data_IF_811671964428
#
_entry.id   IF_811671964428
#
_cell.length_a   1.000
_cell.length_b   1.000
_cell.length_c   1.000
_cell.angle_alpha   90.00
_cell.angle_beta   90.00
_cell.angle_gamma   90.00
#
_symmetry.space_group_name_H-M   'P 1'
#
loop_
_entity.id
_entity.type
_entity.pdbx_description
1 polymer ?
#
# COMPACT_ATOMS: atom_id res chain seq x y z
N UNK A 1 -16.90 15.64 16.51
CA UNK A 1 -17.60 13.76 16.04
C UNK A 1 -19.14 14.02 15.98
N UNK A 2 -19.76 14.74 16.86
CA UNK A 2 -21.23 14.70 16.62
C UNK A 2 -21.62 15.30 14.98
N UNK A 3 -20.58 16.07 14.28
CA UNK A 3 -20.84 16.13 13.17
C UNK A 3 -20.52 14.89 12.11
N UNK A 4 -20.05 14.33 12.32
CA UNK A 4 -19.83 13.37 11.39
C UNK A 4 -20.79 12.16 11.88
N UNK A 5 -21.34 12.16 13.01
CA UNK A 5 -22.88 11.66 13.29
C UNK A 5 -23.47 11.56 12.46
N UNK A 6 -24.18 13.20 12.41
CA UNK A 6 -25.24 13.48 12.06
C UNK A 6 -24.81 13.31 10.74
N UNK A 7 -23.88 13.85 9.73
CA UNK A 7 -23.51 13.94 8.38
C UNK A 7 -23.83 15.28 7.84
N UNK A 8 -23.60 15.39 6.40
CA UNK A 8 -23.93 16.91 6.03
C UNK A 8 -25.35 17.40 6.28
N UNK A 9 -25.60 18.35 5.25
CA UNK A 9 -27.04 18.74 5.69
C UNK A 9 -28.29 18.22 5.26
N UNK A 10 -27.86 17.02 4.62
CA UNK A 10 -29.04 16.11 4.29
C UNK A 10 -28.81 14.84 5.00
N UNK A 11 -27.89 14.71 6.16
CA UNK A 11 -27.65 13.67 7.08
C UNK A 11 -27.03 12.45 6.27
N UNK A 12 -26.14 12.94 5.35
CA UNK A 12 -25.27 11.99 4.33
C UNK A 12 -23.84 11.78 5.11
N UNK A 13 -23.30 10.78 4.92
CA UNK A 13 -21.94 10.25 5.75
C UNK A 13 -20.79 11.25 5.07
N UNK A 14 -20.11 12.12 5.84
CA UNK A 14 -18.96 12.25 5.34
C UNK A 14 -18.02 11.73 4.57
N UNK A 15 -17.29 11.59 3.14
CA UNK A 15 -16.35 11.11 2.70
C UNK A 15 -15.45 11.85 2.89
N UNK A 16 -15.18 12.76 3.22
CA UNK A 16 -14.10 13.51 3.99
C UNK A 16 -14.66 14.77 4.47
N UNK A 17 -13.55 15.28 5.38
CA UNK A 17 -12.39 14.16 5.64
C UNK A 17 -12.51 13.87 6.47
N UNK A 18 -11.38 12.54 6.15
CA UNK A 18 -11.44 11.05 7.25
C UNK A 18 -11.50 11.54 8.78
N UNK A 19 -12.77 10.65 9.35
CA UNK A 19 -11.85 10.56 10.86
C UNK A 19 -11.03 9.61 11.16
N UNK A 20 -9.89 10.03 11.33
CA UNK A 20 -8.85 9.25 11.73
C UNK A 20 -8.25 9.66 13.29
N UNK A 21 -8.57 8.31 14.16
CA UNK A 21 -8.88 8.37 15.42
C UNK A 21 -7.43 7.76 16.19
N UNK A 22 -6.53 8.20 16.78
CA UNK A 22 -5.36 7.29 17.03
C UNK A 22 -6.05 7.02 18.54
N UNK A 23 -5.17 5.72 19.12
CA UNK A 23 -5.46 4.74 20.20
C UNK A 23 -4.39 4.36 20.48
N UNK A 24 -4.40 4.85 22.04
CA UNK A 24 -3.42 4.35 22.62
C UNK A 24 -3.64 3.66 24.20
N UNK A 25 -2.66 3.05 25.24
CA UNK A 25 -3.06 2.73 26.25
C UNK A 25 -3.94 3.67 27.22
N UNK A 26 -3.38 4.80 26.95
CA UNK A 26 -4.51 5.88 28.06
C UNK A 26 -6.04 6.11 27.78
N UNK A 27 -6.30 5.65 25.98
CA UNK A 27 -7.44 5.95 25.52
C UNK A 27 -8.45 5.08 26.12
N UNK A 28 -7.80 4.07 26.73
CA UNK A 28 -8.58 2.66 28.03
C UNK A 28 -8.61 2.96 29.31
N UNK A 29 -7.33 4.01 29.78
CA UNK A 29 -6.96 3.99 31.29
C UNK A 29 -7.85 5.26 31.37
N UNK A 30 -7.94 6.73 30.58
CA UNK A 30 -8.16 7.76 31.40
C UNK A 30 -9.53 7.51 31.08
N UNK A 31 -10.59 8.22 32.17
CA UNK A 31 -12.17 8.11 32.00
C UNK A 31 -12.58 8.89 30.69
N UNK A 32 -12.13 9.70 30.82
CA UNK A 32 -12.78 10.98 29.69
C UNK A 32 -12.11 10.15 27.87
N UNK A 33 -11.21 9.75 28.01
CA UNK A 33 -11.20 9.29 26.49
C UNK A 33 -11.25 8.44 26.26
N UNK A 34 -11.90 7.40 27.15
CA UNK A 34 -12.67 5.86 26.98
C UNK A 34 -14.10 6.03 26.79
N UNK A 35 -14.39 7.59 27.52
CA UNK A 35 -16.34 7.87 26.57
C UNK A 35 -15.48 8.30 25.66
N UNK A 36 -14.58 9.10 25.11
CA UNK A 36 -14.46 9.19 23.58
C UNK A 36 -14.57 8.49 22.55
N UNK A 37 -13.52 7.01 23.06
CA UNK A 37 -13.54 6.03 22.31
C UNK A 37 -14.68 5.41 22.30
N UNK A 38 -15.60 5.16 23.43
CA UNK A 38 -16.74 4.28 23.12
C UNK A 38 -17.79 5.32 22.14
N UNK A 39 -17.84 6.65 22.01
CA UNK A 39 -18.61 7.20 21.44
C UNK A 39 -17.78 7.08 19.99
N UNK A 40 -16.82 7.24 19.59
CA UNK A 40 -15.98 6.66 18.28
C UNK A 40 -16.59 5.32 17.76
N UNK A 41 -16.40 4.57 18.70
CA UNK A 41 -17.20 2.99 18.40
C UNK A 41 -18.44 3.10 17.91
N UNK A 42 -19.25 4.13 18.48
CA UNK A 42 -21.11 4.63 18.47
C UNK A 42 -21.23 4.78 17.23
N UNK A 43 -20.49 5.66 16.87
CA UNK A 43 -20.46 6.21 15.51
C UNK A 43 -20.35 5.32 14.36
N UNK A 44 -18.80 4.84 14.32
CA UNK A 44 -18.47 3.81 13.89
C UNK A 44 -19.36 2.19 13.17
N UNK A 45 -20.29 2.41 14.43
CA UNK A 45 -21.14 1.21 14.44
C UNK A 45 -22.71 1.64 13.77
N UNK A 46 -22.55 3.06 13.62
CA UNK A 46 -23.97 3.66 13.03
C UNK A 46 -23.89 4.31 11.67
N UNK A 47 -22.11 4.47 11.29
CA UNK A 47 -22.31 5.12 9.78
C UNK A 47 -21.00 4.81 9.35
N UNK A 48 -20.41 3.74 9.99
CA UNK A 48 -18.77 3.70 9.56
C UNK A 48 -17.60 4.52 9.31
N UNK A 49 -17.60 6.08 9.32
CA UNK A 49 -17.12 7.35 9.30
C UNK A 49 -15.85 6.95 10.34
N UNK A 50 -15.53 6.28 11.12
CA UNK A 50 -14.47 6.29 12.33
C UNK A 50 -13.38 5.07 12.11
N UNK A 51 -11.88 6.01 11.27
CA UNK A 51 -10.74 4.96 11.30
C UNK A 51 -10.26 4.74 12.72
N UNK A 52 -9.84 4.09 12.63
CA UNK A 52 -8.67 3.55 14.05
C UNK A 52 -8.18 3.33 13.84
N UNK A 53 -6.61 4.02 14.37
CA UNK A 53 -4.93 3.86 14.01
C UNK A 53 -4.51 3.08 15.54
N UNK A 54 -4.55 2.26 15.62
CA UNK A 54 -4.02 1.87 17.17
C UNK A 54 -2.14 2.16 17.25
N UNK A 55 -1.74 3.08 17.87
CA UNK A 55 -0.63 3.16 18.37
C UNK A 55 -0.08 2.55 19.23
N UNK A 56 0.73 1.54 19.15
CA UNK A 56 1.36 0.44 19.94
C UNK A 56 2.64 1.36 20.93
N UNK A 57 3.55 1.39 20.28
CA UNK A 57 4.85 2.03 20.82
C UNK A 57 5.49 3.17 19.99
N UNK A 58 5.11 3.74 18.90
CA UNK A 58 5.28 5.25 18.05
C UNK A 58 4.19 6.16 17.98
N UNK A 59 4.44 7.03 18.02
CA UNK A 59 3.45 8.40 17.47
C UNK A 59 3.71 7.74 16.17
N UNK A 60 2.89 8.01 15.23
CA UNK A 60 2.28 7.79 14.08
C UNK A 60 1.73 8.74 13.30
N UNK A 61 2.41 9.03 11.86
CA UNK A 61 1.48 9.89 11.19
C UNK A 61 0.95 9.26 10.18
N UNK A 62 -0.18 8.88 10.03
CA UNK A 62 -1.08 8.29 8.81
C UNK A 62 -1.56 9.18 8.23
N UNK A 63 -0.38 9.89 6.47
CA UNK A 63 -0.94 10.68 5.63
C UNK A 63 -1.68 9.69 4.31
N UNK A 64 -3.21 9.86 4.03
CA UNK A 64 -3.74 9.66 2.89
C UNK A 64 -4.02 7.80 3.27
N UNK A 65 -4.38 7.33 3.69
CA UNK A 65 -5.42 5.99 3.84
C UNK A 65 -4.59 5.28 4.81
N UNK A 66 -2.86 4.68 4.23
CA UNK A 66 -2.21 3.82 4.93
C UNK A 66 -0.41 4.22 5.17
N UNK A 67 -0.02 5.33 4.31
CA UNK A 67 1.34 5.42 4.58
C UNK A 67 1.25 5.77 5.96
N UNK A 68 2.07 5.24 6.89
CA UNK A 68 2.61 5.65 7.83
C UNK A 68 4.36 6.06 8.10
N UNK A 69 4.41 7.19 8.83
CA UNK A 69 5.70 7.71 8.94
C UNK A 69 5.43 7.84 10.98
N UNK A 70 7.08 7.39 11.12
CA UNK A 70 7.71 8.00 12.34
C UNK A 70 8.12 8.66 12.38
N UNK A 71 7.33 10.21 13.46
CA UNK A 71 8.22 11.44 13.92
C UNK A 71 9.26 10.85 14.74
N UNK A 72 10.73 11.30 14.47
CA UNK A 72 11.67 10.97 15.54
C UNK A 72 12.48 12.40 15.96
N UNK A 73 12.09 13.40 15.03
CA UNK A 73 12.99 14.97 14.95
C UNK A 73 11.59 15.36 16.57
N UNK A 74 12.12 15.80 17.51
CA UNK A 74 12.10 16.38 18.71
C UNK A 74 11.59 17.83 17.92
N UNK A 75 12.18 18.40 17.19
CA UNK A 75 11.88 20.36 16.52
C UNK A 75 10.66 19.71 15.93
N UNK A 76 9.95 19.12 15.30
CA UNK A 76 9.05 18.27 14.83
C UNK A 76 7.67 18.36 15.67
N UNK A 77 7.77 17.80 16.38
CA UNK A 77 7.28 17.22 17.95
C UNK A 77 6.84 18.86 18.39
N UNK A 78 7.84 19.38 19.08
CA UNK A 78 7.67 20.78 19.21
C UNK A 78 7.05 21.75 18.59
N UNK A 79 7.28 21.60 17.10
CA UNK A 79 6.72 22.95 16.44
C UNK A 79 5.84 21.86 15.65
N UNK A 80 4.56 21.85 15.79
CA UNK A 80 3.44 21.10 14.42
C UNK A 80 3.57 21.77 13.18
N UNK A 81 3.45 22.90 13.16
CA UNK A 81 3.34 23.67 11.98
C UNK A 81 4.53 23.73 11.15
N UNK A 82 5.80 22.89 11.19
CA UNK A 82 7.07 22.55 10.68
C UNK A 82 6.40 21.22 10.18
N UNK A 83 5.91 20.40 10.54
CA UNK A 83 5.76 18.97 10.31
C UNK A 83 4.98 18.86 8.61
N UNK A 84 6.10 18.35 7.83
CA UNK A 84 6.14 18.39 6.74
C UNK A 84 6.44 17.15 5.95
N UNK A 85 5.33 16.49 5.51
CA UNK A 85 5.12 14.94 4.64
C UNK A 85 4.65 14.44 3.52
N UNK A 86 5.51 14.16 2.55
CA UNK A 86 4.61 14.02 1.31
C UNK A 86 5.23 12.26 0.49
N UNK A 87 4.30 11.76 0.33
CA UNK A 87 4.48 10.43 -0.23
C UNK A 87 4.30 11.15 -1.63
N UNK A 88 5.37 11.11 -2.33
CA UNK A 88 6.02 11.89 -3.74
C UNK A 88 5.15 11.04 -4.87
N UNK A 89 5.28 9.39 -5.22
CA UNK A 89 4.73 8.66 -6.00
C UNK A 89 4.32 7.57 -5.50
N UNK A 90 3.16 6.90 -6.16
CA UNK A 90 3.45 5.59 -5.79
C UNK A 90 3.51 4.72 -7.16
N UNK A 91 3.86 3.42 -7.16
CA UNK A 91 4.46 2.31 -8.47
C UNK A 91 4.47 1.31 -8.08
N UNK A 92 2.49 0.50 -8.35
CA UNK A 92 2.25 -0.49 -7.94
C UNK A 92 3.08 -1.66 -8.43
N UNK A 93 3.09 -2.81 -7.95
CA UNK A 93 3.53 -4.19 -8.62
C UNK A 93 2.60 -5.79 -8.82
N UNK A 94 2.27 -5.59 -9.97
CA UNK A 94 2.05 -6.71 -10.24
C UNK A 94 1.60 -8.08 -9.99
N UNK A 95 1.57 -8.45 -8.34
CA UNK A 95 2.47 -10.00 -8.06
C UNK A 95 1.50 -11.49 -9.26
N UNK A 96 0.34 -11.40 -9.36
CA UNK A 96 -0.22 -12.45 -10.26
C UNK A 96 0.79 -12.20 -11.21
N UNK A 97 0.90 -11.03 -12.23
CA UNK A 97 1.49 -11.03 -13.33
C UNK A 97 2.97 -12.02 -13.05
N UNK A 98 3.59 -11.70 -12.58
CA UNK A 98 4.95 -12.06 -11.90
C UNK A 98 4.57 -13.70 -11.62
N UNK A 99 3.63 -14.16 -10.83
CA UNK A 99 3.65 -15.12 -10.78
C UNK A 99 2.84 -15.96 -12.47
N UNK A 100 2.00 -15.60 -13.33
CA UNK A 100 1.94 -16.08 -14.14
C UNK A 100 3.50 -16.24 -15.18
N UNK A 101 3.96 -15.07 -15.15
CA UNK A 101 5.26 -15.17 -15.99
C UNK A 101 6.61 -16.50 -15.54
N UNK A 102 6.42 -16.34 -13.71
CA UNK A 102 7.52 -17.48 -13.51
C UNK A 102 6.46 -19.19 -13.55
N UNK A 103 5.18 -19.62 -13.52
CA UNK A 103 4.41 -20.78 -13.62
C UNK A 103 3.96 -20.14 -14.71
N UNK A 104 4.00 -20.52 -16.31
CA UNK A 104 3.16 -20.66 -17.32
C UNK A 104 2.62 -21.79 -17.88
N UNK A 105 1.18 -22.17 -18.02
CA UNK A 105 0.59 -23.18 -18.05
C UNK A 105 0.53 -24.26 -16.87
N UNK A 106 0.55 -23.25 -15.67
CA UNK A 106 0.57 -24.25 -14.41
C UNK A 106 -0.67 -24.79 -13.98
N UNK A 107 -0.60 -25.87 -14.12
CA UNK A 107 -2.24 -27.15 -13.64
C UNK A 107 -2.24 -26.77 -12.40
N UNK A 108 -2.82 -26.33 -11.47
CA UNK A 108 -3.66 -25.49 -10.52
C UNK A 108 -3.89 -26.82 -9.50
N UNK A 109 -4.42 -28.16 -10.57
CA UNK A 109 -4.44 -29.88 -9.87
C UNK A 109 -3.20 -30.40 -9.57
N UNK A 110 -2.67 -30.31 -7.84
CA UNK A 110 -2.05 -31.38 -7.32
C UNK A 110 -1.57 -30.54 -5.75
N UNK A 111 -0.56 -31.42 -5.21
CA UNK A 111 -0.25 -30.77 -3.89
C UNK A 111 1.12 -30.16 -3.76
N UNK A 112 1.07 -28.85 -4.01
CA UNK A 112 2.17 -28.03 -3.80
C UNK A 112 3.36 -28.53 -2.92
N UNK A 113 4.52 -28.94 -3.28
CA UNK A 113 5.05 -29.20 -1.77
C UNK A 113 6.54 -28.48 -2.27
N UNK A 114 7.29 -27.84 -1.17
CA UNK A 114 8.06 -27.19 -0.79
C UNK A 114 9.67 -27.68 -0.96
N UNK A 115 9.38 -29.37 -0.70
CA UNK A 115 10.61 -30.26 -1.11
C UNK A 115 10.90 -30.91 -2.46
N UNK A 116 9.79 -30.32 -3.27
CA UNK A 116 10.21 -30.36 -4.72
C UNK A 116 10.99 -29.26 -5.05
N UNK A 117 11.73 -30.07 -6.01
CA UNK A 117 13.14 -28.80 -6.27
C UNK A 117 12.66 -27.66 -7.16
N UNK A 118 12.04 -28.72 -8.25
CA UNK A 118 10.98 -28.05 -9.76
C UNK A 118 10.28 -26.88 -9.31
N UNK A 119 9.64 -27.02 -8.00
CA UNK A 119 9.22 -26.04 -6.99
C UNK A 119 10.02 -24.83 -6.32
N UNK A 120 11.28 -25.19 -5.89
CA UNK A 120 12.05 -24.07 -5.55
C UNK A 120 12.61 -23.18 -6.31
N UNK A 121 12.69 -23.56 -7.74
CA UNK A 121 13.86 -23.09 -8.97
C UNK A 121 12.31 -22.11 -9.31
N UNK A 122 11.39 -22.51 -9.82
CA UNK A 122 10.19 -21.84 -9.76
C UNK A 122 9.92 -20.54 -8.59
N UNK A 123 9.55 -20.70 -7.55
CA UNK A 123 10.21 -19.77 -6.47
C UNK A 123 11.37 -18.79 -6.67
N UNK A 124 12.25 -19.18 -6.69
CA UNK A 124 13.35 -18.41 -7.21
C UNK A 124 12.76 -17.37 -8.01
N UNK A 125 12.35 -18.26 -9.22
CA UNK A 125 12.21 -17.13 -10.60
C UNK A 125 11.16 -16.70 -10.50
N UNK A 126 9.87 -16.84 -9.49
CA UNK A 126 8.80 -15.86 -9.06
C UNK A 126 9.31 -14.64 -8.27
N UNK A 127 10.28 -14.93 -7.30
CA UNK A 127 10.79 -13.63 -6.27
C UNK A 127 11.93 -13.12 -7.46
N UNK A 128 12.74 -13.94 -9.01
CA UNK A 128 13.15 -12.93 -9.36
C UNK A 128 12.51 -11.63 -10.78
N UNK A 129 11.17 -12.20 -11.17
CA UNK A 129 10.27 -11.63 -11.25
C UNK A 129 10.03 -10.41 -10.62
N UNK A 130 9.76 -10.58 -9.95
CA UNK A 130 9.44 -9.49 -8.27
C UNK A 130 10.83 -8.62 -8.26
N UNK A 131 12.03 -8.94 -8.24
CA UNK A 131 12.99 -8.21 -8.37
C UNK A 131 13.07 -7.34 -9.47
N UNK A 132 13.08 -7.76 -10.63
CA UNK A 132 12.79 -6.94 -12.10
C UNK A 132 11.82 -5.53 -11.81
N UNK A 133 10.53 -6.31 -11.42
CA UNK A 133 9.60 -5.51 -11.20
C UNK A 133 9.65 -4.53 -10.05
N UNK A 134 10.31 -4.54 -9.41
CA UNK A 134 11.24 -3.57 -8.80
C UNK A 134 11.74 -2.54 -8.90
N UNK A 135 13.27 -3.27 -9.28
CA UNK A 135 14.01 -2.39 -10.47
C UNK A 135 13.50 -1.13 -11.35
N UNK A 136 12.15 -2.12 -11.91
CA UNK A 136 11.74 -1.04 -12.86
C UNK A 136 11.15 -0.05 -12.04
N UNK A 137 10.27 -0.17 -11.05
CA UNK A 137 10.01 0.99 -10.14
C UNK A 137 10.79 1.81 -9.68
N UNK A 138 11.63 1.28 -8.83
CA UNK A 138 13.29 2.63 -8.89
C UNK A 138 13.05 3.51 -9.96
N UNK A 139 13.50 2.83 -10.89
CA UNK A 139 13.71 3.23 -12.58
C UNK A 139 12.67 4.66 -13.17
N UNK A 140 10.64 4.36 -12.45
CA UNK A 140 10.43 4.75 -12.71
C UNK A 140 10.27 6.08 -11.52
N UNK A 141 11.05 5.46 -10.34
CA UNK A 141 10.53 7.08 -8.79
C UNK A 141 11.94 7.84 -9.43
N UNK A 142 13.17 7.79 -10.34
CA UNK A 142 14.13 8.21 -10.30
C UNK A 142 13.79 9.55 -11.60
N UNK A 143 13.38 8.82 -12.77
CA UNK A 143 12.46 9.67 -13.45
C UNK A 143 11.91 10.75 -13.47
N UNK A 144 10.77 10.46 -12.44
CA UNK A 144 9.56 11.28 -12.40
C UNK A 144 10.22 12.20 -10.93
N UNK A 145 11.23 11.85 -10.24
CA UNK A 145 11.61 12.46 -9.28
C UNK A 145 12.39 13.89 -9.60
N UNK A 146 13.04 13.49 -10.93
CA UNK A 146 13.74 14.71 -11.62
C UNK A 146 12.84 15.34 -12.71
N UNK A 147 11.63 14.74 -13.30
CA UNK A 147 11.31 15.61 -13.70
C UNK A 147 10.05 17.00 -13.00
N UNK A 148 9.59 16.12 -11.33
CA UNK A 148 9.00 16.77 -10.51
C UNK A 148 9.80 17.84 -9.94
N UNK A 149 11.24 17.60 -9.74
CA UNK A 149 12.19 18.80 -9.92
C UNK A 149 12.19 20.32 -10.73
N UNK A 150 12.44 19.40 -12.06
CA UNK A 150 11.93 20.84 -13.14
C UNK A 150 10.69 21.60 -12.71
N UNK A 151 9.63 21.06 -12.40
CA UNK A 151 8.47 21.75 -12.85
C UNK A 151 8.16 22.56 -11.20
N UNK A 152 8.91 22.27 -10.25
CA UNK A 152 8.76 22.85 -8.99
C UNK A 152 10.48 24.09 -8.92
N UNK A 153 10.87 23.55 -10.07
CA UNK A 153 12.07 25.01 -9.84
C UNK A 153 11.79 26.18 -11.18
N UNK A 154 11.18 25.45 -12.16
CA UNK A 154 10.38 26.51 -12.98
C UNK A 154 8.98 27.77 -12.57
N UNK A 155 9.49 28.97 -12.75
CA UNK A 155 8.21 29.38 -12.10
C UNK A 155 7.40 29.52 -12.95
N UNK A 156 7.22 29.61 -13.82
CA UNK A 156 5.67 29.05 -14.59
C UNK A 156 5.46 27.55 -14.37
N UNK A 157 6.37 26.99 -13.37
CA UNK A 157 5.46 25.29 -13.90
C UNK A 157 4.67 24.92 -12.87
N UNK A 158 3.73 24.28 -13.12
CA UNK A 158 2.56 23.87 -12.31
C UNK A 158 2.35 23.68 -10.67
N UNK A 159 4.08 23.03 -10.48
CA UNK A 159 4.67 22.69 -9.23
C UNK A 159 5.46 23.44 -8.78
N UNK A 160 5.61 25.06 -9.18
CA UNK A 160 6.35 25.93 -8.43
C UNK A 160 6.09 25.97 -7.07
N UNK A 161 4.99 26.41 -6.38
CA UNK A 161 4.16 26.86 -5.35
C UNK A 161 4.73 25.87 -4.56
N UNK A 162 4.74 24.48 -4.47
CA UNK A 162 5.27 23.75 -3.55
C UNK A 162 6.62 23.96 -3.88
N UNK A 163 7.30 24.17 -4.57
CA UNK A 163 9.08 24.08 -4.93
C UNK A 163 9.27 25.46 -3.81
N UNK A 164 8.64 25.60 -3.57
CA UNK A 164 9.21 27.55 -2.83
C UNK A 164 9.93 26.81 -1.49
N UNK A 165 10.85 27.95 -0.84
CA UNK A 165 11.37 28.17 0.51
C UNK A 165 9.89 28.76 1.53
N UNK A 166 9.36 27.63 2.43
CA UNK A 166 8.25 28.56 3.28
C UNK A 166 9.17 29.19 4.26
N UNK A 167 8.07 29.96 5.09
CA UNK A 167 9.02 31.07 6.24
C UNK A 167 9.93 30.45 7.01
N UNK A 168 9.91 29.33 7.46
CA UNK A 168 11.21 28.49 8.23
C UNK A 168 12.68 27.96 7.30
N UNK A 169 12.31 28.80 5.86
CA UNK A 169 13.68 28.69 5.47
C UNK A 169 13.97 27.01 4.41
N UNK A 170 12.75 25.89 5.02
CA UNK A 170 13.14 24.94 3.84
C UNK A 170 12.02 24.44 3.29
N UNK A 171 12.07 23.63 1.73
CA UNK A 171 11.22 23.78 1.19
C UNK A 171 10.21 23.30 1.02
N UNK A 172 8.92 23.80 1.13
CA UNK A 172 7.45 22.97 1.41
C UNK A 172 7.18 21.61 0.80
N UNK A 173 8.01 20.82 0.07
CA UNK A 173 8.02 19.77 -0.69
C UNK A 173 9.56 19.58 -0.47
N UNK A 174 9.88 18.79 0.04
CA UNK A 174 11.48 18.09 0.24
C UNK A 174 11.37 16.84 -0.80
N UNK A 175 11.82 16.88 -2.60
CA UNK A 175 11.41 15.77 -3.26
C UNK A 175 13.04 14.95 -2.40
N UNK A 176 13.98 14.82 -1.44
CA UNK A 176 14.86 14.53 -1.38
C UNK A 176 14.55 13.73 0.53
N UNK A 177 13.91 14.08 0.50
CA UNK A 177 13.48 13.64 2.08
C UNK A 177 11.81 13.27 2.17
N UNK A 178 11.03 13.60 0.63
CA UNK A 178 9.61 12.70 0.48
C UNK A 178 9.59 10.79 0.43
N UNK A 179 8.75 10.39 0.92
CA UNK A 179 8.72 8.70 0.61
C UNK A 179 8.05 8.21 -0.51
N UNK A 180 9.22 7.53 -1.26
CA UNK A 180 8.52 6.87 -2.84
C UNK A 180 7.51 5.48 -1.94
N UNK A 181 6.43 5.56 -2.64
CA UNK A 181 5.75 4.40 -2.26
C UNK A 181 6.06 3.39 -3.40
N UNK A 182 6.06 2.19 -3.01
CA UNK A 182 6.28 0.71 -4.04
C UNK A 182 5.31 0.12 -3.36
N UNK A 183 3.86 0.17 -4.31
CA UNK A 183 2.80 -0.57 -3.93
C UNK A 183 2.58 -2.24 -4.44
N UNK A 184 1.96 -2.76 -3.66
CA UNK A 184 1.62 -4.36 -4.38
C UNK A 184 0.23 -4.76 -4.06
N UNK A 185 -0.11 -5.60 -4.93
CA UNK A 185 -1.27 -6.23 -5.30
C UNK A 185 -1.62 -7.58 -5.86
N UNK A 186 -2.45 -8.28 -5.63
CA UNK A 186 -2.97 -9.26 -5.46
C UNK A 186 -2.20 -10.68 -5.12
N UNK A 187 -1.65 -10.33 -3.76
CA UNK A 187 -0.78 -11.19 -3.22
C UNK A 187 -1.44 -12.84 -3.10
N UNK A 188 -2.64 -12.75 -2.71
CA UNK A 188 -3.79 -14.02 -2.78
C UNK A 188 -4.03 -14.65 -4.36
N UNK A 189 -3.82 -13.64 -5.45
CA UNK A 189 -4.38 -14.70 -6.77
C UNK A 189 -2.49 -15.12 -6.93
N UNK A 190 -1.72 -14.20 -6.80
CA UNK A 190 -0.19 -15.01 -6.86
C UNK A 190 0.34 -16.55 -6.49
N UNK A 191 -0.14 -16.39 -4.84
CA UNK A 191 -0.15 -17.55 -4.12
C UNK A 191 -0.53 -18.75 -4.90
N UNK A 192 -2.28 -18.17 -4.85
CA UNK A 192 -3.39 -19.41 -5.76
C UNK A 192 -2.99 -19.85 -6.77
N UNK A 193 -2.60 -19.16 -7.49
CA UNK A 193 -1.96 -19.41 -9.24
C UNK A 193 -0.31 -20.35 -9.00
N UNK A 194 0.31 -20.03 -7.85
CA UNK A 194 1.30 -21.14 -7.82
C UNK A 194 1.07 -22.56 -7.51
N UNK A 195 0.22 -22.63 -5.70
CA UNK A 195 -0.36 -23.27 -5.10
C UNK A 195 -1.52 -24.04 -5.15
N UNK A 196 -2.50 -23.18 -5.97
CA UNK A 196 -3.42 -23.83 -6.43
C UNK A 196 -4.50 -23.72 -5.22
N UNK A 197 -3.96 -22.97 -3.74
CA UNK A 197 -4.54 -22.74 -2.62
C UNK A 197 -4.37 -20.90 -2.51
N UNK A 198 -5.78 -20.51 -1.46
CA UNK A 198 -5.52 -19.26 -1.13
C UNK A 198 -4.71 -18.85 -0.07
N UNK A 199 -4.64 -17.68 0.55
CA UNK A 199 -3.86 -16.98 1.52
C UNK A 199 -4.15 -17.93 2.80
N UNK A 200 -5.19 -18.29 2.98
CA UNK A 200 -6.09 -18.50 4.08
C UNK A 200 -6.69 -19.69 3.97
N UNK A 201 -6.32 -21.04 3.03
CA UNK A 201 -6.34 -22.47 3.17
C UNK A 201 -5.76 -22.77 3.68
N UNK A 202 -4.25 -22.55 3.80
CA UNK A 202 -3.01 -23.75 4.58
C UNK A 202 -1.96 -22.69 5.32
N UNK A 203 -1.54 -23.33 6.40
CA UNK A 203 -0.19 -22.10 7.34
C UNK A 203 0.56 -21.91 6.58
N UNK A 204 0.91 -23.26 5.41
CA UNK A 204 2.52 -22.89 4.88
C UNK A 204 2.20 -22.47 3.42
N UNK A 205 1.04 -21.86 3.15
CA UNK A 205 0.69 -21.12 2.25
C UNK A 205 0.33 -19.72 2.45
N UNK A 206 0.14 -19.40 3.54
CA UNK A 206 0.29 -17.96 4.54
C UNK A 206 1.73 -18.00 4.78
N UNK A 207 2.05 -18.68 4.73
CA UNK A 207 4.31 -18.56 5.24
C UNK A 207 4.59 -18.05 3.75
N UNK A 208 4.31 -18.44 3.05
CA UNK A 208 4.57 -18.14 1.81
C UNK A 208 4.13 -16.74 1.17
N UNK A 209 3.30 -16.25 1.91
CA UNK A 209 2.99 -14.83 1.61
C UNK A 209 3.64 -14.14 2.29
N UNK A 210 3.87 -14.22 3.28
CA UNK A 210 4.58 -13.47 4.36
C UNK A 210 5.88 -13.53 3.76
N UNK A 211 6.81 -14.54 3.24
CA UNK A 211 7.72 -15.07 2.68
C UNK A 211 8.05 -13.15 1.51
N UNK A 212 6.86 -13.78 0.57
CA UNK A 212 7.05 -12.95 -0.27
C UNK A 212 7.04 -11.32 0.19
N UNK A 213 6.19 -10.75 0.73
CA UNK A 213 6.28 -9.49 1.27
C UNK A 213 7.50 -8.91 2.09
N UNK A 214 8.21 -9.77 3.23
CA UNK A 214 9.36 -9.94 3.20
C UNK A 214 10.35 -9.67 2.40
N UNK A 215 10.57 -10.40 1.34
CA UNK A 215 11.33 -10.36 0.16
C UNK A 215 11.20 -8.87 -0.30
N UNK A 216 10.00 -8.56 -0.56
CA UNK A 216 9.74 -7.01 -1.06
C UNK A 216 10.24 -5.67 -0.23
N UNK A 217 9.84 -6.13 1.18
CA UNK A 217 10.14 -5.24 2.19
C UNK A 217 11.61 -5.19 1.82
N UNK A 218 12.62 -6.04 2.22
CA UNK A 218 14.07 -6.10 2.62
C UNK A 218 14.85 -5.34 1.10
N UNK A 219 13.88 -6.21 -0.49
CA UNK A 219 14.59 -4.93 -1.32
C UNK A 219 13.89 -4.19 -1.66
N UNK A 220 13.16 -2.89 -1.42
CA UNK A 220 12.70 -1.76 -0.68
C UNK A 220 13.79 -0.87 -0.01
N UNK A 221 14.11 -1.70 0.80
CA UNK A 221 15.20 -0.98 2.13
C UNK A 221 16.27 -1.43 1.20
N UNK A 222 17.45 -2.36 0.55
CA UNK A 222 18.19 -2.11 -0.17
C UNK A 222 18.05 -1.11 -1.64
N UNK A 223 17.56 -1.34 -2.14
CA UNK A 223 17.41 -0.21 -3.22
C UNK A 223 17.30 1.35 -2.91
N UNK A 224 16.31 1.52 -1.34
CA UNK A 224 16.20 2.84 -1.02
C UNK A 224 17.67 3.16 -0.76
N UNK A 225 18.61 2.41 0.40
CA UNK A 225 20.42 2.77 0.22
C UNK A 225 20.94 2.75 -0.99
N UNK A 226 20.79 2.03 -1.85
CA UNK A 226 21.33 2.02 -3.22
C UNK A 226 21.49 3.25 -4.03
N UNK A 227 19.95 3.55 -4.18
CA UNK A 227 19.68 4.86 -5.18
C UNK A 227 19.21 5.99 -3.87
N UNK A 228 19.43 5.67 -2.92
CA UNK A 228 19.30 7.36 -2.02
C UNK A 228 18.19 7.91 -2.44
N UNK A 229 16.93 6.82 -2.52
CA UNK A 229 15.42 7.38 -1.87
C UNK A 229 14.80 6.48 -0.95
N UNK A 230 14.23 7.11 -0.02
CA UNK A 230 13.50 7.13 1.28
C UNK A 230 12.24 6.20 0.25
N UNK A 231 12.65 4.97 -0.33
CA UNK A 231 11.23 3.58 -0.18
C UNK A 231 10.65 2.98 0.51
N UNK A 232 9.18 3.17 0.28
CA UNK A 232 8.47 1.92 1.45
C UNK A 232 7.44 1.29 0.84
N UNK A 233 7.49 0.46 0.90
CA UNK A 233 6.77 -0.79 0.73
C UNK A 233 5.13 -0.51 1.71
N UNK A 234 4.22 -0.62 0.21
CA UNK A 234 2.66 -0.16 0.67
C UNK A 234 1.75 -0.96 0.34
N UNK A 235 0.41 -1.38 1.29
CA UNK A 235 -0.67 -1.68 0.46
C UNK A 235 -1.23 -0.77 -0.40
N UNK A 236 -1.42 -0.65 -1.88
CA UNK A 236 -1.90 0.20 -2.91
C UNK A 236 -3.47 0.30 -2.33
N UNK A 237 -4.14 0.69 -2.33
CA UNK A 237 -5.62 1.61 -2.49
C UNK A 237 -6.13 0.97 -2.95
N UNK A 238 -5.37 0.85 -4.33
CA UNK A 238 -5.69 -0.35 -5.77
C UNK A 238 -7.35 0.34 -6.28
N UNK A 239 -8.02 0.97 -6.17
CA UNK A 239 -9.78 1.26 -6.29
C UNK A 239 -10.18 1.07 -7.82
N UNK A 240 -8.58 1.43 -8.69
CA UNK A 240 -9.07 1.72 -10.17
C UNK A 240 -7.76 1.03 -10.65
N UNK A 241 -6.24 0.25 -9.85
CA UNK A 241 -5.37 -0.71 -10.59
C UNK A 241 -6.05 -2.00 -10.51
N UNK A 242 -6.87 -2.54 -9.28
CA UNK A 242 -7.04 -3.65 -8.67
C UNK A 242 -8.47 -4.03 -10.44
N UNK A 243 -9.01 -3.74 -10.82
CA UNK A 243 -10.01 -3.80 -12.10
C UNK A 243 -9.08 -3.78 -13.58
N UNK A 244 -8.08 -2.75 -13.52
CA UNK A 244 -6.82 -2.21 -14.70
C UNK A 244 -6.51 -3.76 -14.76
N UNK A 245 -5.76 -3.55 -13.94
CA UNK A 245 -4.70 -4.48 -13.90
C UNK A 245 -5.29 -6.53 -14.28
N UNK A 246 -6.19 -6.76 -13.39
CA UNK A 246 -6.80 -7.48 -13.68
C UNK A 246 -7.89 -7.76 -14.97
N UNK A 247 -8.04 -6.93 -16.07
CA UNK A 247 -8.18 -6.82 -17.34
C UNK A 247 -7.61 -6.91 -18.62
N UNK A 248 -6.32 -6.48 -17.86
CA UNK A 248 -5.23 -6.69 -18.80
C UNK A 248 -5.03 -7.82 -18.75
N UNK A 249 -4.61 -8.47 -18.05
CA UNK A 249 -3.62 -9.89 -16.92
C UNK A 249 -4.71 -10.77 -18.06
N UNK A 250 -6.41 -10.76 -18.30
CA UNK A 250 -7.14 -11.66 -18.69
C UNK A 250 -6.95 -11.75 -20.47
N UNK A 251 -6.75 -10.85 -20.91
CA UNK A 251 -6.10 -10.74 -22.53
C UNK A 251 -4.72 -11.54 -22.57
N UNK A 252 -3.99 -11.14 -21.87
CA UNK A 252 -2.19 -11.26 -21.81
C UNK A 252 -2.00 -12.80 -21.44
N UNK A 253 -2.47 -13.10 -20.43
CA UNK A 253 -2.34 -14.49 -19.92
C UNK A 253 -3.80 -15.15 -19.23
N UNK A 254 -3.82 -16.36 -20.65
CA UNK A 254 -4.64 -16.76 -20.55
C UNK A 254 -4.98 -17.93 -19.08
N UNK A 255 -4.20 -18.69 -18.21
CA UNK A 255 -4.37 -18.75 -16.63
C UNK A 255 -5.02 -17.44 -16.02
N UNK A 256 -4.66 -16.42 -15.89
CA UNK A 256 -4.94 -15.53 -14.87
C UNK A 256 -6.58 -15.65 -15.18
N UNK A 257 -6.95 -16.49 -15.74
CA UNK A 257 -8.64 -16.37 -15.32
C UNK A 257 -8.95 -17.70 -14.66
N UNK A 258 -8.04 -18.39 -14.34
CA UNK A 258 -8.06 -19.27 -13.05
C UNK A 258 -8.42 -18.63 -11.51
N UNK A 259 -7.81 -17.76 -11.25
CA UNK A 259 -7.16 -16.86 -10.05
C UNK A 259 -8.14 -15.55 -10.02
N UNK A 260 -8.28 -15.19 -11.08
CA UNK A 260 -9.06 -13.38 -11.36
C UNK A 260 -10.13 -13.77 -10.18
N UNK A 261 -10.37 -12.70 -9.79
CA UNK A 261 -11.76 -12.90 -8.96
C UNK A 261 -12.79 -11.64 -10.04
N UNK A 262 -14.25 -12.03 -9.81
CA UNK A 262 -15.08 -11.15 -10.24
C UNK A 262 -16.02 -12.27 -11.54
N UNK A 263 -16.53 -11.53 -12.46
CA UNK A 263 -16.98 -12.28 -13.52
C UNK A 263 -16.01 -12.89 -14.47
N UNK A 264 -16.17 -13.49 -15.40
CA UNK A 264 -15.33 -13.88 -16.50
C UNK A 264 -15.45 -13.49 -17.18
N UNK A 265 -16.18 -12.44 -17.72
CA UNK A 265 -16.83 -11.72 -19.14
C UNK A 265 -15.92 -10.27 -19.11
N UNK A 266 -15.31 -9.91 -17.88
CA UNK A 266 -13.97 -9.05 -17.64
C UNK A 266 -14.43 -7.98 -17.65
N UNK A 267 -15.62 -7.47 -17.04
CA UNK A 267 -15.97 -6.17 -16.95
C UNK A 267 -16.06 -5.60 -15.13
N UNK A 268 -16.53 -6.86 -14.72
CA UNK A 268 -16.07 -6.69 -13.04
C UNK A 268 -14.86 -7.60 -12.69
N UNK A 269 -13.58 -8.24 -13.25
CA UNK A 269 -12.69 -8.53 -13.04
C UNK A 269 -11.95 -7.82 -11.94
N UNK A 270 -11.23 -8.03 -10.80
CA UNK A 270 -10.63 -7.80 -10.02
C UNK A 270 -9.46 -8.35 -9.46
N UNK A 271 -8.68 -7.75 -8.95
CA UNK A 271 -7.38 -8.41 -7.94
C UNK A 271 -7.81 -7.99 -6.48
N UNK A 272 -7.46 -8.80 -5.76
CA UNK A 272 -7.88 -9.40 -4.17
C UNK A 272 -6.74 -8.13 -4.02
N UNK A 273 -7.28 -7.55 -2.97
CA UNK A 273 -6.27 -5.64 -2.85
C UNK A 273 -5.09 -6.54 -1.77
N UNK A 274 -3.79 -6.16 -2.10
CA UNK A 274 -2.78 -5.94 -1.59
C UNK A 274 -2.38 -7.13 -0.76
N UNK A 275 -2.49 -7.61 0.26
CA UNK A 275 -2.21 -8.63 1.10
C UNK A 275 -3.45 -9.61 1.72
N UNK A 276 -4.55 -8.80 1.17
CA UNK A 276 -6.26 -9.19 2.00
C UNK A 276 -6.33 -10.49 1.54
N UNK A 277 -6.91 -11.28 2.65
CA UNK A 277 -7.72 -12.59 2.38
C UNK A 277 -8.81 -12.29 1.28
N UNK A 278 -9.32 -12.92 0.25
CA UNK A 278 -10.00 -12.81 -0.74
C UNK A 278 -11.65 -12.76 0.04
N UNK A 279 -12.30 -12.34 -0.04
CA UNK A 279 -13.81 -12.07 0.25
C UNK A 279 -14.55 -13.58 -0.46
#
# INVERSE_FOLDING_TARGET
>A
MEVWREGDYHGKVFAFPKMDLHIDSKSFEDPEQKELLKYACKIASENGSSYFIFDRDDISLAACCRLKTEITDQEMILHPEKLRFAGIQNVTINLPQCAYKAYPNNKIFGSFSFLDTKNADSIELFLEKIDQALRLAVKAHLQKKKFLKMMMENSNGPLWQIGKKAQDGRPYVNLDEGTYLIGLIGLNEAVQHITGKQLHESEDVFKLGLKIVSFMSLKCREYGEEFNLKLSLEESPAESAAGRLAKIDLQEFPDSKKVIKGNSNGEESYYTNSIHFAA
#
